data_IF_965443318282
#
_entry.id   IF_965443318282
#
_cell.length_a   1.000
_cell.length_b   1.000
_cell.length_c   1.000
_cell.angle_alpha   90.00
_cell.angle_beta   90.00
_cell.angle_gamma   90.00
#
_symmetry.space_group_name_H-M   'P 1'
#
loop_
_entity.id
_entity.type
_entity.pdbx_description
1 polymer ?
#
# COMPACT_ATOMS: atom_id res chain seq x y z
N UNK A 1 0.85 -10.36 -12.25
CA UNK A 1 0.25 -11.36 -11.44
C UNK A 1 0.06 -10.50 -10.29
N UNK A 2 -1.68 -10.66 -9.71
CA UNK A 2 -2.08 -10.08 -8.89
C UNK A 2 -1.35 -10.02 -6.97
N UNK A 3 -1.10 -8.55 -7.18
CA UNK A 3 -0.76 -8.69 -5.73
C UNK A 3 -1.37 -7.82 -4.71
N UNK A 4 -1.55 -8.75 -3.67
CA UNK A 4 -2.87 -8.21 -2.41
C UNK A 4 -1.45 -7.99 -1.29
N UNK A 5 -1.87 -6.34 -1.33
CA UNK A 5 -1.01 -5.77 -0.18
C UNK A 5 -1.09 -5.29 1.34
N UNK A 6 -2.49 -5.85 1.45
CA UNK A 6 -3.05 -5.46 2.65
C UNK A 6 -4.58 -6.53 2.25
N UNK A 7 -4.82 -7.23 3.84
CA UNK A 7 -6.19 -7.68 3.98
C UNK A 7 -6.61 -7.28 5.21
N UNK A 8 -8.10 -6.81 5.08
CA UNK A 8 -9.02 -7.12 6.20
C UNK A 8 -9.43 -8.13 7.05
N UNK A 9 -8.91 -8.62 8.25
CA UNK A 9 -9.37 -9.88 8.63
C UNK A 9 -10.71 -9.17 9.85
N UNK A 10 -11.68 -10.59 9.53
CA UNK A 10 -12.76 -10.55 9.92
C UNK A 10 -13.05 -12.03 10.82
N UNK A 11 -12.70 -12.16 11.96
CA UNK A 11 -12.09 -13.52 12.47
C UNK A 11 -11.53 -14.53 11.57
N UNK A 12 -12.05 -15.51 11.30
CA UNK A 12 -11.70 -16.46 10.25
C UNK A 12 -11.34 -16.26 8.42
N UNK A 13 -12.58 -15.29 8.22
CA UNK A 13 -12.64 -14.91 7.06
C UNK A 13 -11.18 -13.34 7.04
N UNK A 14 -10.77 -13.06 5.92
CA UNK A 14 -10.10 -12.03 4.99
C UNK A 14 -11.00 -11.92 3.85
N UNK A 15 -10.98 -10.17 3.78
CA UNK A 15 -10.81 -8.99 2.76
C UNK A 15 -10.15 -8.85 2.25
N UNK A 16 -9.65 -8.48 0.88
CA UNK A 16 -8.95 -7.80 0.24
C UNK A 16 -8.84 -6.02 0.18
N UNK A 17 -8.11 -5.53 1.20
CA UNK A 17 -8.13 -4.36 1.66
C UNK A 17 -7.54 -3.43 -0.01
N UNK A 18 -6.36 -3.76 -0.36
CA UNK A 18 -5.04 -3.19 -1.59
C UNK A 18 -4.55 -4.33 -2.12
N UNK A 19 -5.21 -4.18 -3.20
CA UNK A 19 -4.64 -4.92 -4.53
C UNK A 19 -3.98 -4.62 -5.79
N UNK A 20 -2.80 -4.83 -6.13
CA UNK A 20 -2.33 -4.08 -7.32
C UNK A 20 -2.15 -5.63 -8.54
N UNK A 21 -2.75 -4.73 -9.40
CA UNK A 21 -3.21 -5.66 -10.55
C UNK A 21 -2.56 -5.19 -12.04
N UNK A 22 -2.62 -6.00 -13.20
CA UNK A 22 -2.39 -5.51 -14.47
C UNK A 22 -3.37 -3.76 -14.90
N UNK A 23 -4.71 -4.11 -14.48
CA UNK A 23 -5.53 -3.24 -14.81
C UNK A 23 -5.44 -2.00 -13.89
N UNK A 24 -4.79 -1.75 -13.05
CA UNK A 24 -4.77 -0.51 -11.76
C UNK A 24 -4.28 -1.44 -10.29
N UNK A 25 -5.07 -0.49 -9.18
CA UNK A 25 -5.30 -1.25 -8.05
C UNK A 25 -6.88 -0.74 -7.19
N UNK A 26 -7.20 -1.98 -6.50
CA UNK A 26 -8.17 -2.23 -6.25
C UNK A 26 -7.93 -1.79 -4.61
N UNK A 27 -9.06 -0.98 -4.16
CA UNK A 27 -8.85 -0.07 -2.57
C UNK A 27 -10.46 -0.08 -2.27
N UNK A 28 -10.70 -1.46 -1.56
CA UNK A 28 -11.70 -1.47 -0.62
C UNK A 28 -12.69 -2.00 -1.73
N UNK A 29 -12.66 -2.82 -2.78
CA UNK A 29 -13.39 -3.43 -3.77
C UNK A 29 -13.67 -2.25 -4.94
N UNK A 30 -13.17 -1.09 -5.15
CA UNK A 30 -12.98 -0.32 -6.01
C UNK A 30 -11.83 -0.10 -6.85
N UNK A 31 -12.49 -0.34 -7.82
CA UNK A 31 -10.60 -0.08 -8.92
C UNK A 31 -10.28 1.01 -8.93
N UNK A 32 -9.07 1.75 -9.32
CA UNK A 32 -8.73 2.49 -9.66
C UNK A 32 -7.32 2.57 -10.35
N UNK A 33 -7.21 3.57 -10.95
CA UNK A 33 -5.63 3.63 -12.16
C UNK A 33 -4.70 4.25 -11.60
N UNK A 34 -3.65 4.55 -12.00
CA UNK A 34 -2.61 5.31 -11.50
C UNK A 34 -2.81 6.58 -12.25
N UNK A 35 -3.51 7.17 -13.20
CA UNK A 35 -4.17 8.44 -13.25
C UNK A 35 -5.12 8.91 -12.47
N UNK A 36 -5.85 8.49 -11.18
CA UNK A 36 -6.64 8.73 -10.30
C UNK A 36 -5.73 9.28 -9.32
N UNK A 37 -4.18 8.94 -8.98
CA UNK A 37 -3.43 8.76 -8.30
C UNK A 37 -3.34 10.56 -8.18
N UNK A 38 -3.32 11.58 -7.22
CA UNK A 38 -3.16 13.23 -7.64
C UNK A 38 -2.10 13.19 -6.97
N UNK A 39 -1.41 12.73 -5.70
CA UNK A 39 -0.59 12.96 -5.42
C UNK A 39 0.19 12.01 -4.05
N UNK A 40 1.59 11.68 -3.88
CA UNK A 40 1.86 10.65 -3.15
C UNK A 40 2.49 11.51 -1.98
N UNK A 41 2.42 11.17 -0.53
CA UNK A 41 2.69 11.65 0.68
C UNK A 41 3.36 10.59 1.61
N UNK A 42 4.69 10.41 1.64
CA UNK A 42 5.49 9.39 2.68
C UNK A 42 5.85 10.59 3.63
N UNK A 43 5.48 10.12 4.43
CA UNK A 43 5.90 10.61 6.44
C UNK A 43 6.53 9.54 7.27
N UNK A 44 7.56 9.94 7.82
CA UNK A 44 7.76 8.76 8.70
C UNK A 44 9.68 8.96 8.66
N UNK A 45 10.27 9.28 9.55
CA UNK A 45 11.49 9.05 9.75
C UNK A 45 12.29 8.85 10.91
N UNK A 46 13.03 8.19 11.89
CA UNK A 46 13.86 7.92 13.44
C UNK A 46 13.07 6.86 13.69
N UNK A 47 13.17 6.20 14.47
CA UNK A 47 12.23 4.69 15.00
C UNK A 47 10.98 4.63 15.25
N UNK A 48 10.03 5.17 14.61
CA UNK A 48 8.95 4.96 13.89
C UNK A 48 8.47 4.40 13.26
N UNK A 49 7.18 4.05 12.50
CA UNK A 49 6.91 3.21 11.48
C UNK A 49 6.78 4.21 10.20
N UNK A 50 7.20 3.66 8.70
CA UNK A 50 6.54 4.92 7.74
C UNK A 50 5.14 4.79 6.86
N UNK A 51 4.59 5.33 7.19
CA UNK A 51 3.33 5.55 5.93
C UNK A 51 3.21 6.25 4.91
N UNK A 52 2.55 5.95 4.36
CA UNK A 52 2.25 6.32 2.78
C UNK A 52 0.73 7.08 2.74
N UNK A 53 0.60 8.55 2.48
CA UNK A 53 -0.71 8.91 2.37
C UNK A 53 -0.90 8.88 0.29
N UNK A 54 -1.96 8.15 -0.35
CA UNK A 54 -2.61 8.29 -1.64
C UNK A 54 -3.42 9.00 -1.55
N UNK A 55 -3.37 10.02 -2.03
CA UNK A 55 -4.16 11.47 -2.44
C UNK A 55 -5.00 11.46 -3.89
N UNK A 56 -6.22 10.80 -3.57
CA UNK A 56 -6.99 10.21 -5.38
C UNK A 56 -7.57 11.85 -5.84
N UNK A 57 -7.82 11.75 -7.21
CA UNK A 57 -8.20 13.17 -7.96
C UNK A 57 -9.53 13.40 -7.47
N UNK A 58 -10.32 11.93 -6.53
CA UNK A 58 -11.53 12.41 -6.42
C UNK A 58 -11.92 13.03 -4.87
N UNK A 59 -10.45 13.18 -4.32
CA UNK A 59 -10.35 13.75 -3.29
C UNK A 59 -10.59 12.59 -1.85
N UNK A 60 -10.47 11.52 -2.04
CA UNK A 60 -10.27 10.49 -1.26
C UNK A 60 -8.63 10.56 -1.34
N UNK A 61 -8.40 9.89 0.48
CA UNK A 61 -7.03 9.53 0.66
C UNK A 61 -6.79 8.07 1.47
N UNK A 62 -6.10 7.25 0.99
CA UNK A 62 -5.59 5.83 0.90
C UNK A 62 -4.20 6.26 1.97
N UNK A 63 -4.47 6.31 3.47
CA UNK A 63 -3.38 6.29 4.65
C UNK A 63 -2.96 4.19 4.27
N UNK A 64 -1.62 4.03 4.29
CA UNK A 64 -0.56 2.98 4.00
C UNK A 64 0.72 3.03 5.00
N UNK A 65 0.37 2.30 6.35
CA UNK A 65 1.43 1.79 7.16
C UNK A 65 2.33 0.67 7.39
N UNK A 66 3.82 0.85 6.68
CA UNK A 66 4.35 -0.21 6.35
C UNK A 66 4.59 -1.10 7.06
N UNK A 67 3.95 -1.31 8.74
CA UNK A 67 3.92 -2.72 9.52
C UNK A 67 2.62 -2.86 9.37
N UNK A 68 1.86 -2.80 8.77
CA UNK A 68 0.21 -3.37 8.59
C UNK A 68 0.01 -3.72 7.16
N UNK A 69 1.42 -3.64 6.30
CA UNK A 69 1.18 -4.31 5.22
C UNK A 69 1.18 -6.01 5.04
N UNK A 70 0.87 -6.55 4.27
CA UNK A 70 0.51 -7.86 3.86
C UNK A 70 0.92 -8.46 2.37
N UNK A 71 2.28 -9.29 1.86
CA UNK A 71 1.98 -9.30 0.72
C UNK A 71 1.41 -10.76 0.28
N UNK A 72 0.49 -10.90 -0.27
CA UNK A 72 -0.61 -12.37 -0.54
C UNK A 72 -0.42 -13.06 0.95
N UNK A 73 -0.91 -12.24 2.18
CA UNK A 73 -1.03 -13.00 3.48
C UNK A 73 0.01 -12.91 4.30
N UNK A 74 0.87 -12.47 3.88
CA UNK A 74 2.14 -12.91 4.46
C UNK A 74 2.64 -11.26 5.13
N UNK A 75 2.89 -11.63 6.18
CA UNK A 75 3.93 -10.17 6.87
C UNK A 75 5.12 -9.62 6.80
N UNK A 76 5.42 -8.90 5.80
CA UNK A 76 7.08 -8.47 5.56
C UNK A 76 7.49 -8.01 7.05
N UNK A 77 8.95 -8.10 6.97
CA UNK A 77 10.08 -8.09 8.10
C UNK A 77 10.01 -6.27 8.21
N UNK A 78 9.60 -5.53 8.91
CA UNK A 78 9.88 -4.78 8.90
C UNK A 78 11.22 -4.22 9.73
N UNK A 79 12.17 -3.49 9.28
CA UNK A 79 13.21 -2.62 9.92
C UNK A 79 13.34 -1.78 10.83
N UNK A 80 13.42 -2.54 11.99
CA UNK A 80 13.83 -1.47 13.09
C UNK A 80 14.49 -0.22 12.94
N UNK A 81 15.37 0.45 12.23
CA UNK A 81 15.80 1.62 12.01
C UNK A 81 15.24 2.35 11.10
N UNK A 82 15.05 1.90 9.67
CA UNK A 82 14.70 2.26 9.02
C UNK A 82 13.21 2.97 8.63
N UNK A 83 11.86 1.93 9.66
CA UNK A 83 11.02 1.39 9.51
C UNK A 83 9.83 1.44 8.78
N UNK A 84 10.45 1.03 7.71
CA UNK A 84 10.06 0.33 6.22
C UNK A 84 10.28 -0.67 6.06
N UNK A 85 9.99 -1.76 4.98
CA UNK A 85 10.15 -3.05 4.38
C UNK A 85 10.23 -2.98 2.72
N UNK A 86 10.65 -3.77 2.10
CA UNK A 86 10.55 -4.02 0.85
C UNK A 86 9.15 -3.65 0.31
N UNK A 87 8.25 -4.60 0.26
CA UNK A 87 6.93 -4.52 0.17
C UNK A 87 6.54 -3.04 0.38
N UNK A 88 6.40 -1.99 1.56
CA UNK A 88 6.35 -0.86 1.28
C UNK A 88 6.86 0.06 0.06
N UNK A 89 8.38 -0.15 0.03
CA UNK A 89 8.97 0.42 -1.14
C UNK A 89 8.90 0.07 -2.45
N UNK A 90 8.26 -0.90 -2.83
CA UNK A 90 7.81 -1.59 -4.01
C UNK A 90 6.51 -0.59 -4.12
N UNK A 91 5.29 -0.80 -3.17
CA UNK A 91 4.33 -0.33 -3.48
C UNK A 91 3.94 1.57 -3.70
N UNK A 92 4.66 2.01 -2.74
CA UNK A 92 5.52 3.33 -3.19
C UNK A 92 6.15 3.14 -4.49
N UNK A 93 7.29 2.53 -5.16
CA UNK A 93 7.44 2.43 -6.45
C UNK A 93 6.20 2.98 -7.18
N UNK A 94 5.28 2.37 -7.13
CA UNK A 94 4.70 2.00 -8.11
C UNK A 94 3.63 2.68 -8.24
N UNK A 95 3.01 3.79 -7.14
CA UNK A 95 2.21 5.03 -6.94
C UNK A 95 3.02 6.07 -7.35
N UNK A 96 4.60 5.84 -7.63
CA UNK A 96 5.49 7.48 -8.00
C UNK A 96 5.30 6.83 -9.26
N UNK A 97 5.34 6.07 -9.97
CA UNK A 97 5.46 5.50 -11.65
C UNK A 97 6.41 5.09 -11.68
N UNK A 98 7.52 4.81 -10.90
CA UNK A 98 8.75 4.01 -11.15
C UNK A 98 8.25 2.43 -11.39
N UNK A 99 8.40 2.63 -12.22
CA UNK A 99 8.16 0.90 -12.93
C UNK A 99 9.48 0.24 -12.67
N UNK A 100 9.21 -1.07 -11.76
CA UNK A 100 11.20 -1.98 -11.79
C UNK A 100 9.76 -3.19 -12.80
#
# INVERSE_FOLDING_TARGET
MDQVYSLRHLGFFSKHLLTVTGEGFYYKDTLYTRDDVKKLFVSGGGAGPRRMGVHLADGRKILINAVALELNGVKPKTEFFSGTNQVFEELRAYFEGQST
#
